data_IF_229261755704
#
_entry.id   IF_229261755704
#
_cell.length_a   1.000
_cell.length_b   1.000
_cell.length_c   1.000
_cell.angle_alpha   90.00
_cell.angle_beta   90.00
_cell.angle_gamma   90.00
#
_symmetry.space_group_name_H-M   'P 1'
#
loop_
_entity.id
_entity.type
_entity.pdbx_description
1 polymer ?
#
# COMPACT_ATOMS: atom_id res chain seq x y z
N UNK A 1 -12.89 -21.45 -26.73
CA UNK A 1 -12.14 -22.03 -25.44
C UNK A 1 -10.76 -21.20 -25.22
N UNK A 2 -11.48 -20.43 -24.01
CA UNK A 2 -10.12 -20.20 -22.91
C UNK A 2 -10.59 -19.63 -21.74
N UNK A 3 -10.45 -20.20 -20.74
CA UNK A 3 -10.80 -20.95 -19.43
C UNK A 3 -11.09 -19.20 -18.51
N UNK A 4 -12.22 -19.02 -17.91
CA UNK A 4 -12.52 -18.13 -17.35
C UNK A 4 -12.31 -18.80 -15.91
N UNK A 5 -11.41 -18.98 -15.32
CA UNK A 5 -11.31 -19.45 -13.73
C UNK A 5 -11.58 -18.13 -12.75
N UNK A 6 -13.13 -18.06 -12.42
CA UNK A 6 -13.32 -17.58 -11.57
C UNK A 6 -12.71 -18.38 -10.49
N UNK A 7 -11.87 -18.26 -9.42
CA UNK A 7 -11.21 -18.48 -7.93
C UNK A 7 -11.50 -17.39 -7.39
N UNK A 8 -12.71 -17.20 -6.87
CA UNK A 8 -13.80 -16.92 -5.74
C UNK A 8 -13.62 -18.09 -4.83
N UNK A 9 -12.70 -18.43 -3.93
CA UNK A 9 -13.01 -19.85 -2.92
C UNK A 9 -11.97 -18.97 -2.12
N UNK A 10 -12.57 -18.55 -1.21
CA UNK A 10 -12.20 -18.99 0.42
C UNK A 10 -12.50 -18.02 1.42
N UNK A 11 -13.93 -17.58 1.37
CA UNK A 11 -14.43 -17.47 2.77
C UNK A 11 -14.63 -17.94 4.21
N UNK A 12 -13.46 -17.54 4.72
CA UNK A 12 -13.44 -18.16 5.73
C UNK A 12 -12.65 -17.50 6.88
N UNK A 13 -13.45 -17.22 8.25
CA UNK A 13 -13.10 -16.55 9.13
C UNK A 13 -13.53 -14.82 9.03
N UNK A 14 -14.71 -14.66 8.91
CA UNK A 14 -15.07 -13.56 9.50
C UNK A 14 -15.11 -13.62 11.00
N UNK A 15 -13.97 -13.01 12.27
CA UNK A 15 -13.94 -13.38 13.21
C UNK A 15 -12.79 -12.50 13.50
N UNK A 16 -12.77 -10.58 13.44
CA UNK A 16 -12.12 -10.32 14.70
C UNK A 16 -10.48 -9.37 14.35
N UNK A 17 -10.68 -8.41 13.19
CA UNK A 17 -9.85 -7.39 13.43
C UNK A 17 -10.21 -6.28 13.08
N UNK A 18 -11.93 -5.90 13.84
CA UNK A 18 -11.73 -5.15 14.10
C UNK A 18 -11.10 -4.74 15.84
N UNK A 19 -9.86 -4.60 15.55
CA UNK A 19 -9.06 -3.82 16.66
C UNK A 19 -9.11 -2.49 16.93
N UNK A 20 -10.34 -1.97 17.57
CA UNK A 20 -10.38 -0.61 17.80
C UNK A 20 -8.46 -0.16 18.73
N UNK A 21 -7.86 -0.51 17.78
CA UNK A 21 -6.46 0.89 18.57
C UNK A 21 -6.60 1.86 17.47
N UNK A 22 -6.30 2.98 18.67
CA UNK A 22 -5.99 4.19 17.71
C UNK A 22 -5.37 3.68 16.72
N UNK A 23 -6.07 4.46 15.22
CA UNK A 23 -5.23 3.78 13.99
C UNK A 23 -4.61 4.87 13.56
N UNK A 24 -3.51 4.40 13.88
CA UNK A 24 -2.17 5.16 13.31
C UNK A 24 -2.00 5.03 12.00
N UNK A 25 -1.27 5.77 11.51
CA UNK A 25 -0.83 6.10 9.99
C UNK A 25 -1.18 4.86 9.32
N UNK A 26 -0.33 3.97 10.10
CA UNK A 26 0.38 2.44 9.44
C UNK A 26 -0.87 1.72 9.40
N UNK A 27 -1.66 1.50 10.37
CA UNK A 27 -3.38 0.60 10.32
C UNK A 27 -4.12 1.45 8.67
N UNK A 28 -3.89 2.74 8.52
CA UNK A 28 -4.61 3.32 7.76
C UNK A 28 -4.25 3.02 6.69
N UNK A 29 -2.95 2.94 6.31
CA UNK A 29 -2.20 2.69 5.04
C UNK A 29 -2.39 1.45 4.46
N UNK A 30 -1.95 0.47 5.40
CA UNK A 30 -2.67 -0.80 5.49
C UNK A 30 -3.64 -1.14 5.49
N UNK A 31 -4.94 -0.92 5.51
CA UNK A 31 -6.42 -0.74 5.57
C UNK A 31 -6.80 -0.85 4.03
N UNK A 32 -6.24 0.06 3.65
CA UNK A 32 -5.93 0.88 1.79
C UNK A 32 -5.49 -0.42 1.19
N UNK A 33 -4.24 -0.63 1.53
CA UNK A 33 -3.62 -1.62 0.41
C UNK A 33 -4.33 -2.50 0.66
N UNK A 34 -4.87 -2.99 1.72
CA UNK A 34 -6.00 -4.33 1.35
C UNK A 34 -6.98 -4.56 0.95
N UNK A 35 -7.80 -3.58 1.40
CA UNK A 35 -8.61 -3.26 -0.08
C UNK A 35 -8.20 -3.13 -1.17
N UNK A 36 -7.18 -2.57 -1.47
CA UNK A 36 -7.05 -2.29 -3.06
C UNK A 36 -6.13 -3.19 -3.81
N UNK A 37 -5.61 -4.23 -2.79
CA UNK A 37 -4.81 -5.48 -3.57
C UNK A 37 -5.17 -6.63 -2.92
N UNK A 38 -6.07 -6.62 -1.98
CA UNK A 38 -6.63 -7.94 -1.71
C UNK A 38 -6.10 -8.75 -1.01
N UNK A 39 -5.22 -7.79 0.16
CA UNK A 39 -4.24 -8.90 0.77
C UNK A 39 -4.76 -9.76 1.70
N UNK A 40 -4.02 -10.72 1.81
CA UNK A 40 -4.06 -11.96 3.34
C UNK A 40 -3.97 -11.66 3.68
N UNK A 41 -4.66 -11.69 4.99
CA UNK A 41 -4.14 -12.25 6.40
C UNK A 41 -2.30 -12.25 6.94
N UNK A 42 -1.54 -13.33 6.14
CA UNK A 42 -0.27 -13.10 6.10
C UNK A 42 0.76 -12.14 5.83
N UNK A 43 0.30 -11.86 4.54
CA UNK A 43 0.66 -10.45 4.03
C UNK A 43 0.44 -9.51 4.77
N UNK A 44 -0.70 -9.06 5.09
CA UNK A 44 -0.83 -8.11 6.31
C UNK A 44 -0.13 -8.06 7.38
N UNK A 45 -0.03 -9.21 8.15
CA UNK A 45 1.02 -9.01 9.04
C UNK A 45 2.29 -9.14 8.90
N UNK A 46 3.06 -9.39 7.62
CA UNK A 46 4.44 -8.87 6.94
C UNK A 46 4.50 -7.55 6.84
N UNK A 47 3.61 -7.45 5.97
CA UNK A 47 3.71 -5.67 6.08
C UNK A 47 3.20 -4.47 7.25
N UNK A 48 3.05 -5.30 7.94
CA UNK A 48 2.24 -3.88 8.85
C UNK A 48 3.77 -3.79 9.44
N UNK A 49 4.63 -4.36 9.92
CA UNK A 49 5.90 -3.37 10.37
C UNK A 49 6.92 -2.56 9.18
N UNK A 50 6.52 -3.03 8.02
CA UNK A 50 7.47 -2.21 6.73
C UNK A 50 6.73 -1.39 6.33
N UNK A 51 5.33 -1.09 6.80
CA UNK A 51 4.61 0.39 6.65
C UNK A 51 4.77 1.10 8.08
N UNK A 52 5.26 0.53 8.92
CA UNK A 52 5.25 1.25 10.30
C UNK A 52 6.66 2.29 10.08
N UNK A 53 7.36 1.29 9.69
CA UNK A 53 9.08 1.72 8.93
C UNK A 53 8.90 2.94 7.84
N UNK A 54 8.21 2.52 6.98
CA UNK A 54 7.73 3.65 5.90
C UNK A 54 7.18 4.98 6.21
N UNK A 55 6.56 4.65 7.57
CA UNK A 55 5.55 5.96 8.39
C UNK A 55 7.05 6.49 9.26
N UNK A 56 7.81 5.74 9.63
CA UNK A 56 8.89 6.71 10.59
C UNK A 56 9.64 7.15 9.72
N UNK A 57 10.09 6.81 8.11
CA UNK A 57 10.76 7.10 7.06
C UNK A 57 10.52 8.32 6.36
N UNK A 58 8.97 8.50 6.48
CA UNK A 58 8.86 9.74 5.98
C UNK A 58 8.54 10.92 6.89
N UNK A 59 8.44 10.57 8.23
CA UNK A 59 8.52 12.06 9.32
C UNK A 59 9.65 12.01 9.07
N UNK A 60 11.16 11.14 9.63
CA UNK A 60 12.32 11.60 9.36
C UNK A 60 12.69 12.17 8.03
N UNK A 61 12.11 12.13 6.65
CA UNK A 61 12.51 12.90 5.73
C UNK A 61 12.08 13.94 5.53
N UNK A 62 10.78 14.11 6.82
CA UNK A 62 9.94 15.56 6.74
C UNK A 62 11.34 16.74 8.21
N UNK A 63 11.90 16.07 9.00
CA UNK A 63 11.62 16.76 10.11
C UNK A 63 13.75 16.97 9.96
N UNK A 64 13.80 16.15 8.87
CA UNK A 64 15.52 15.96 8.75
C UNK A 64 15.61 16.06 7.46
N UNK A 65 16.10 16.88 6.80
CA UNK A 65 16.12 17.27 5.27
C UNK A 65 17.63 16.95 4.40
N UNK A 66 18.34 17.30 5.88
CA UNK A 66 20.29 16.09 5.64
C UNK A 66 20.31 14.79 5.40
N UNK A 67 19.11 14.56 5.73
CA UNK A 67 19.13 12.56 5.48
C UNK A 67 18.48 12.61 4.43
N UNK A 68 18.28 13.05 3.47
CA UNK A 68 17.50 12.92 1.90
C UNK A 68 17.96 11.88 1.60
N UNK A 69 18.93 11.63 1.43
CA UNK A 69 20.04 10.42 0.21
C UNK A 69 20.23 9.56 1.21
N UNK A 70 19.88 9.20 2.34
CA UNK A 70 19.89 7.84 3.30
C UNK A 70 18.65 7.36 3.02
N UNK A 71 17.61 8.16 3.05
CA UNK A 71 15.90 8.25 3.26
C UNK A 71 15.80 7.83 1.44
N UNK A 72 16.20 8.51 1.25
CA UNK A 72 15.89 7.52 -0.14
C UNK A 72 16.62 6.29 -0.89
N UNK A 73 17.17 5.49 0.07
CA UNK A 73 17.85 4.49 -0.23
C UNK A 73 17.20 3.56 0.88
N UNK A 74 16.78 3.82 1.70
CA UNK A 74 15.71 3.33 2.85
C UNK A 74 14.69 3.22 1.95
N UNK A 75 13.91 4.02 1.42
CA UNK A 75 12.65 4.25 0.88
C UNK A 75 12.78 3.54 -0.74
N UNK A 76 13.53 3.37 -0.94
CA UNK A 76 13.68 1.69 -2.23
C UNK A 76 13.94 0.34 -1.79
N UNK A 77 14.53 0.36 -0.63
CA UNK A 77 14.32 -0.58 0.17
C UNK A 77 13.43 -1.67 0.65
N UNK A 78 12.71 -0.43 1.37
CA UNK A 78 11.37 -0.64 1.64
C UNK A 78 10.36 -0.90 0.79
N UNK A 79 10.62 -0.39 -0.06
CA UNK A 79 9.70 -0.38 -1.53
C UNK A 79 10.04 -2.04 -1.83
N UNK A 80 11.09 -2.20 -2.23
CA UNK A 80 11.48 -3.72 -3.06
C UNK A 80 10.86 -4.75 -1.75
N UNK A 81 11.44 -4.31 -0.36
CA UNK A 81 10.51 -5.42 0.66
C UNK A 81 9.33 -5.57 0.28
N UNK A 82 8.36 -4.62 0.55
CA UNK A 82 6.53 -4.52 -0.26
C UNK A 82 6.59 -5.50 -1.07
N UNK A 83 7.14 -4.92 -2.28
CA UNK A 83 6.87 -6.05 -3.76
C UNK A 83 7.48 -7.33 -3.40
N UNK A 84 8.02 -8.06 -2.48
CA UNK A 84 8.66 -9.33 -2.08
C UNK A 84 7.48 -9.74 -1.90
N UNK A 85 6.65 -9.03 -0.96
CA UNK A 85 5.25 -9.73 -0.46
C UNK A 85 4.03 -10.15 -1.06
N UNK A 86 4.17 -8.98 -2.01
CA UNK A 86 3.03 -8.80 -2.72
C UNK A 86 3.34 -10.03 -4.07
N UNK A 87 1.86 -10.43 -4.51
CA UNK A 87 1.96 -11.45 -6.06
C UNK A 87 2.45 -10.80 -7.32
N UNK A 88 2.35 -11.11 -8.60
CA UNK A 88 2.85 -10.53 -9.61
C UNK A 88 1.46 -9.75 -10.16
N UNK A 89 0.17 -10.05 -9.52
CA UNK A 89 -0.87 -9.87 -9.77
C UNK A 89 -1.30 -8.85 -9.06
N UNK A 90 -1.12 -8.22 -7.84
CA UNK A 90 -1.27 -7.41 -6.81
C UNK A 90 0.15 -6.27 -7.70
N UNK A 91 1.10 -6.72 -7.69
CA UNK A 91 1.88 -5.69 -8.37
C UNK A 91 1.19 -4.72 -9.87
N UNK A 92 0.95 -5.75 -10.50
CA UNK A 92 0.08 -5.01 -11.70
C UNK A 92 -0.81 -4.45 -11.23
N UNK A 93 -2.16 -4.85 -10.16
CA UNK A 93 -3.19 -3.64 -9.82
C UNK A 93 -2.35 -2.66 -9.09
N UNK A 94 -1.04 -2.46 -8.24
CA UNK A 94 -0.69 -1.52 -7.65
C UNK A 94 -0.21 -1.08 -8.82
N UNK A 95 0.03 -1.19 -9.75
CA UNK A 95 0.59 0.16 -10.87
C UNK A 95 -0.53 0.73 -11.73
N UNK A 96 -1.56 -0.15 -11.67
CA UNK A 96 -2.80 0.57 -12.04
C UNK A 96 -3.37 1.57 -11.14
N UNK A 97 -3.59 1.55 -10.12
CA UNK A 97 -4.14 2.49 -8.93
C UNK A 97 -3.61 3.70 -8.71
N UNK A 98 -2.17 3.19 -9.25
CA UNK A 98 -0.78 4.03 -9.04
C UNK A 98 -1.17 5.37 -10.26
N UNK A 99 -1.30 4.87 -11.59
CA UNK A 99 -1.89 5.35 -13.19
C UNK A 99 -3.35 6.16 -12.85
N UNK A 100 -4.35 5.45 -12.00
CA UNK A 100 -5.49 6.09 -11.97
C UNK A 100 -5.62 7.44 -11.48
N UNK A 101 -4.66 7.01 -10.27
CA UNK A 101 -4.54 8.59 -9.08
C UNK A 101 -3.92 9.96 -9.72
N UNK A 102 -2.81 9.61 -10.87
CA UNK A 102 -1.84 10.22 -11.26
C UNK A 102 -3.25 10.72 -12.39
N UNK A 103 -3.83 10.28 -13.15
CA UNK A 103 -4.63 10.16 -14.23
C UNK A 103 -6.15 11.34 -13.51
N UNK A 104 -6.76 11.18 -12.83
CA UNK A 104 -7.40 12.00 -11.84
C UNK A 104 -6.88 13.15 -11.13
N UNK A 105 -5.81 13.11 -10.70
CA UNK A 105 -5.15 14.48 -10.61
C UNK A 105 -4.43 15.29 -11.27
N UNK A 106 -4.68 14.71 -12.58
CA UNK A 106 -4.45 16.11 -13.84
C UNK A 106 -5.61 16.47 -14.36
N UNK A 107 -6.43 16.30 -14.00
CA UNK A 107 -8.00 16.36 -14.21
C UNK A 107 -8.58 17.47 -12.95
N UNK A 108 -8.49 17.66 -11.91
CA UNK A 108 -8.36 18.04 -10.96
C UNK A 108 -8.07 19.91 -11.12
N UNK A 109 -6.64 19.30 -10.98
CA UNK A 109 -5.65 20.72 -11.43
C UNK A 109 -6.11 20.96 -12.65
N UNK A 110 -6.74 21.00 -13.88
CA UNK A 110 -7.52 21.53 -15.08
C UNK A 110 -8.58 22.39 -14.63
N UNK A 111 -9.43 21.63 -13.71
CA UNK A 111 -11.24 22.62 -13.24
C UNK A 111 -10.65 23.62 -12.39
N UNK A 112 -9.82 23.25 -11.30
CA UNK A 112 -9.48 24.60 -9.96
C UNK A 112 -8.71 25.39 -10.71
N UNK A 113 -8.38 26.01 -12.09
CA UNK A 113 -7.94 27.11 -12.25
C UNK A 113 -8.60 27.88 -13.83
N UNK A 114 -9.87 27.57 -14.04
CA UNK A 114 -10.44 28.49 -14.91
C UNK A 114 -11.31 29.69 -13.75
#
# INVERSE_FOLDING_TARGET
>A
MKKVIFAALLAASLNGFAQEAKKGGADKMLGKMTTELSLTADQQEKLKPIIEEQQALKKDSKDNPDHADANKAKAKEISGRIKAILTPEQIEMQKVNKEKAKGEGKKEKKEGNE
#
